data_IF_430647417613
#
_entry.id   IF_430647417613
#
_cell.length_a   1.000
_cell.length_b   1.000
_cell.length_c   1.000
_cell.angle_alpha   90.00
_cell.angle_beta   90.00
_cell.angle_gamma   90.00
#
_symmetry.space_group_name_H-M   'P 1'
#
loop_
_entity.id
_entity.type
_entity.pdbx_description
1 polymer ?
#
# COMPACT_ATOMS: atom_id res chain seq x y z
N UNK A 1 43.42 -35.39 40.44
CA UNK A 1 43.07 -35.34 39.50
C UNK A 1 42.83 -35.82 38.17
N UNK A 2 41.81 -35.33 37.32
CA UNK A 2 40.67 -36.87 36.69
C UNK A 2 41.18 -36.93 35.26
N UNK A 3 42.83 -36.88 35.17
CA UNK A 3 43.21 -36.89 33.28
C UNK A 3 43.09 -36.25 32.39
N UNK A 4 43.45 -36.00 31.41
CA UNK A 4 43.58 -34.87 29.58
C UNK A 4 43.01 -36.20 28.75
N UNK A 5 42.17 -35.05 28.29
CA UNK A 5 41.80 -35.82 26.85
C UNK A 5 42.37 -35.25 25.72
N UNK A 6 42.98 -35.85 24.83
CA UNK A 6 43.35 -35.37 23.81
C UNK A 6 42.49 -35.79 22.53
N UNK A 7 42.01 -34.72 21.84
CA UNK A 7 40.73 -34.46 20.56
C UNK A 7 41.11 -35.33 19.39
N UNK A 8 42.94 -35.19 19.20
CA UNK A 8 42.73 -36.06 18.43
C UNK A 8 43.48 -37.06 18.59
N UNK A 9 43.49 -37.90 19.39
CA UNK A 9 43.63 -39.32 19.68
C UNK A 9 41.96 -39.70 19.41
N UNK A 10 41.87 -40.65 18.23
CA UNK A 10 40.89 -41.44 17.89
C UNK A 10 40.57 -42.35 19.19
N UNK A 11 41.71 -43.22 19.99
CA UNK A 11 40.70 -43.92 21.42
C UNK A 11 40.05 -43.04 22.10
N UNK A 12 40.09 -41.68 22.28
CA UNK A 12 39.55 -40.66 23.38
C UNK A 12 37.89 -40.01 22.44
N UNK A 13 38.52 -39.40 21.36
CA UNK A 13 37.26 -39.21 20.67
C UNK A 13 36.79 -39.72 19.31
N UNK A 14 35.91 -39.11 18.53
CA UNK A 14 35.58 -39.15 16.65
C UNK A 14 35.67 -37.84 16.38
N UNK A 15 36.31 -37.39 16.87
CA UNK A 15 36.36 -35.50 16.59
C UNK A 15 37.13 -35.45 14.79
N UNK A 16 38.29 -36.57 15.47
CA UNK A 16 39.15 -37.00 13.76
C UNK A 16 38.39 -37.44 12.70
N UNK A 17 37.08 -37.92 12.81
CA UNK A 17 36.32 -38.49 11.88
C UNK A 17 35.21 -37.41 11.47
N UNK A 18 34.88 -37.32 12.66
CA UNK A 18 33.99 -36.09 12.32
C UNK A 18 34.37 -34.87 11.35
N UNK A 19 35.72 -34.46 11.58
CA UNK A 19 36.41 -33.51 11.08
C UNK A 19 36.67 -33.63 9.59
N UNK A 20 37.09 -34.95 9.45
CA UNK A 20 37.50 -36.05 7.59
C UNK A 20 36.18 -36.28 7.61
N UNK A 21 34.97 -36.17 7.61
CA UNK A 21 33.52 -36.08 7.08
C UNK A 21 33.22 -34.56 6.76
N UNK A 22 33.25 -33.70 7.80
CA UNK A 22 32.72 -32.41 7.23
C UNK A 22 33.78 -31.76 6.06
N UNK A 23 34.89 -31.90 6.43
CA UNK A 23 35.85 -31.15 5.96
C UNK A 23 36.36 -31.71 4.49
N UNK A 24 36.80 -33.51 4.65
CA UNK A 24 37.92 -33.29 3.66
C UNK A 24 36.73 -34.06 3.14
N UNK A 25 35.81 -35.06 2.60
CA UNK A 25 34.96 -35.61 1.70
C UNK A 25 33.73 -35.17 1.52
N UNK A 26 32.78 -34.33 2.56
CA UNK A 26 31.33 -34.04 2.17
C UNK A 26 31.00 -32.44 2.08
N UNK A 27 32.06 -32.21 2.39
CA UNK A 27 31.79 -30.04 2.04
C UNK A 27 31.08 -29.78 0.97
N UNK A 28 31.91 -29.95 -0.32
CA UNK A 28 31.29 -29.85 -1.33
C UNK A 28 29.56 -30.44 -1.27
N UNK A 29 28.28 -31.54 -1.18
CA UNK A 29 27.81 -31.90 -1.23
C UNK A 29 26.95 -31.04 0.05
N UNK A 30 27.59 -30.80 1.01
CA UNK A 30 26.84 -29.92 1.98
C UNK A 30 26.09 -28.56 1.06
N UNK A 31 27.06 -27.99 1.04
CA UNK A 31 27.25 -26.53 -0.05
C UNK A 31 26.06 -26.68 -0.85
N UNK A 32 25.97 -28.04 -1.99
CA UNK A 32 25.41 -28.20 -3.02
C UNK A 32 24.03 -28.36 -2.59
N UNK A 33 23.79 -29.53 -1.44
CA UNK A 33 22.35 -29.28 -0.58
C UNK A 33 21.94 -28.08 -0.18
N UNK A 34 22.63 -27.35 0.22
CA UNK A 34 22.39 -25.71 0.87
C UNK A 34 21.85 -24.67 -0.45
N UNK A 35 22.52 -25.06 -1.19
CA UNK A 35 22.45 -23.92 -2.32
C UNK A 35 20.82 -24.39 -3.24
N UNK A 36 20.67 -25.81 -3.70
CA UNK A 36 20.15 -26.20 -4.60
C UNK A 36 18.40 -26.61 -3.56
N UNK A 37 18.59 -26.56 -2.54
CA UNK A 37 17.50 -27.12 -1.65
C UNK A 37 16.81 -26.13 -0.65
N UNK A 38 17.71 -25.62 0.66
CA UNK A 38 17.63 -24.59 1.10
C UNK A 38 17.00 -23.23 0.43
N UNK A 39 18.66 -22.75 -0.01
CA UNK A 39 18.32 -21.36 -0.73
C UNK A 39 17.18 -21.35 -1.39
N UNK A 40 17.33 -22.16 -2.45
CA UNK A 40 16.21 -22.62 -3.51
C UNK A 40 14.81 -22.29 -3.34
N UNK A 41 14.62 -22.87 -2.00
CA UNK A 41 13.34 -23.25 -1.23
C UNK A 41 12.67 -21.54 -1.22
N UNK A 42 13.64 -21.13 0.13
CA UNK A 42 13.96 -19.93 0.69
C UNK A 42 13.74 -18.55 -0.35
N UNK A 43 14.34 -18.53 -1.79
CA UNK A 43 14.14 -17.78 -2.66
C UNK A 43 12.27 -17.93 -3.12
N UNK A 44 12.22 -18.99 -3.32
CA UNK A 44 10.90 -19.46 -4.11
C UNK A 44 9.99 -18.33 -3.23
N UNK A 45 9.75 -18.94 -1.83
CA UNK A 45 8.79 -18.84 -1.08
C UNK A 45 8.88 -16.93 -1.15
N UNK A 46 9.90 -16.35 -0.98
CA UNK A 46 10.54 -15.04 -0.94
C UNK A 46 9.69 -13.93 -2.17
N UNK A 47 9.98 -14.86 -3.48
CA UNK A 47 9.47 -13.76 -4.64
C UNK A 47 7.80 -14.18 -4.58
N UNK A 48 7.39 -15.56 -4.25
CA UNK A 48 6.02 -15.20 -3.60
C UNK A 48 5.28 -14.76 -2.61
N UNK A 49 5.54 -14.36 -1.60
CA UNK A 49 5.55 -13.85 -1.05
C UNK A 49 5.44 -12.28 -1.19
N UNK A 50 6.54 -12.05 -1.91
CA UNK A 50 6.25 -10.24 -2.58
C UNK A 50 5.47 -10.01 -3.70
N UNK A 51 5.48 -11.00 -4.45
CA UNK A 51 3.97 -10.97 -5.68
C UNK A 51 2.60 -11.05 -4.93
N UNK A 52 2.24 -11.65 -3.40
CA UNK A 52 1.43 -11.69 -3.26
C UNK A 52 1.04 -10.47 -2.52
N UNK A 53 2.02 -9.70 -1.81
CA UNK A 53 2.00 -8.43 -1.38
C UNK A 53 1.86 -7.35 -2.47
N UNK A 54 2.35 -7.22 -3.90
CA UNK A 54 1.73 -6.32 -4.61
C UNK A 54 0.61 -6.66 -5.19
N UNK A 55 0.01 -7.52 -5.02
CA UNK A 55 -1.56 -8.18 -5.76
C UNK A 55 -2.31 -7.84 -4.89
N UNK A 56 -2.10 -7.80 -3.63
CA UNK A 56 -2.80 -6.87 -2.59
C UNK A 56 -2.66 -5.80 -2.79
N UNK A 57 -1.69 -5.06 -2.88
CA UNK A 57 -1.77 -3.44 -2.75
C UNK A 57 -2.37 -3.08 -4.03
N UNK A 58 -2.18 -3.91 -5.18
CA UNK A 58 -3.26 -3.23 -6.53
C UNK A 58 -4.83 -3.32 -6.41
N UNK A 59 -4.73 -4.23 -5.62
CA UNK A 59 -6.44 -4.72 -5.28
C UNK A 59 -7.21 -3.62 -4.75
N UNK A 60 -6.11 -3.39 -3.54
CA UNK A 60 -6.30 -2.66 -2.49
C UNK A 60 -6.42 -0.95 -3.15
N UNK A 61 -5.58 -0.71 -4.20
CA UNK A 61 -6.28 0.96 -5.00
C UNK A 61 -6.67 0.96 -5.74
N UNK A 62 -7.20 -0.18 -6.34
CA UNK A 62 -8.17 -0.64 -7.66
C UNK A 62 -9.70 -0.58 -6.45
N UNK A 63 -9.53 -1.15 -5.07
CA UNK A 63 -11.06 -0.72 -4.69
C UNK A 63 -10.91 0.57 -4.49
N UNK A 64 -10.36 1.09 -3.95
CA UNK A 64 -10.04 2.86 -3.41
C UNK A 64 -10.39 4.05 -4.65
N UNK A 65 -9.96 3.32 -5.71
CA UNK A 65 -10.24 4.11 -6.61
C UNK A 65 -11.84 4.10 -7.10
N UNK A 66 -12.31 2.75 -7.17
CA UNK A 66 -13.74 2.95 -7.29
C UNK A 66 -14.51 3.72 -6.60
N UNK A 67 -14.16 3.47 -4.93
CA UNK A 67 -14.99 4.12 -4.17
C UNK A 67 -14.86 5.82 -4.12
N UNK A 68 -13.81 6.27 -4.64
CA UNK A 68 -13.82 7.70 -5.00
C UNK A 68 -14.39 8.06 -6.32
N UNK A 69 -14.48 6.84 -7.28
CA UNK A 69 -15.40 7.60 -8.31
C UNK A 69 -16.51 7.98 -7.98
N UNK A 70 -17.31 7.27 -7.15
CA UNK A 70 -18.37 6.75 -6.95
C UNK A 70 -18.91 8.42 -5.79
N UNK A 71 -17.72 8.73 -5.17
CA UNK A 71 -17.78 9.70 -4.29
C UNK A 71 -17.46 10.89 -4.96
N UNK A 72 -17.28 11.20 -6.47
CA UNK A 72 -16.95 12.23 -7.20
C UNK A 72 -17.99 12.68 -8.04
N UNK A 73 -19.38 10.99 -8.29
CA UNK A 73 -20.02 11.36 -8.81
C UNK A 73 -21.66 12.00 -7.87
N UNK A 74 -21.09 11.33 -6.78
CA UNK A 74 -21.90 12.44 -5.26
C UNK A 74 -21.55 13.81 -5.39
N UNK A 75 -20.66 14.16 -5.21
CA UNK A 75 -20.11 15.45 -5.49
C UNK A 75 -20.66 16.58 -6.68
N UNK A 76 -20.12 15.64 -7.93
CA UNK A 76 -20.11 16.76 -9.00
C UNK A 76 -22.35 16.90 -8.80
N UNK A 77 -22.95 15.68 -8.42
CA UNK A 77 -24.49 15.93 -8.37
C UNK A 77 -24.84 17.12 -7.57
N UNK A 78 -24.21 17.16 -6.29
CA UNK A 78 -24.21 18.30 -5.34
C UNK A 78 -23.89 19.60 -5.47
N UNK A 79 -23.14 19.88 -6.43
CA UNK A 79 -22.35 21.27 -7.41
C UNK A 79 -23.61 21.51 -7.98
N UNK A 80 -23.96 20.84 -9.28
CA UNK A 80 -24.62 21.20 -9.45
C UNK A 80 -25.98 21.40 -9.22
N UNK A 81 -26.69 21.01 -7.90
CA UNK A 81 -27.85 21.68 -6.91
C UNK A 81 -27.63 22.59 -6.64
N UNK A 82 -26.27 23.03 -6.21
CA UNK A 82 -25.93 24.00 -5.81
C UNK A 82 -25.81 25.46 -6.28
N UNK A 83 -25.30 25.07 -7.72
CA UNK A 83 -25.10 25.97 -9.05
C UNK A 83 -27.14 26.60 -9.20
N UNK A 84 -27.76 25.69 -9.36
CA UNK A 84 -29.20 26.37 -9.63
C UNK A 84 -29.76 27.01 -9.13
N UNK A 85 -29.40 26.95 -7.15
CA UNK A 85 -29.96 27.28 -6.41
C UNK A 85 -29.47 28.63 -6.37
N UNK A 86 -27.88 29.14 -6.69
CA UNK A 86 -27.45 30.24 -6.75
C UNK A 86 -28.06 31.15 -8.00
N UNK A 87 -28.22 30.23 -9.08
CA UNK A 87 -28.76 30.84 -10.00
C UNK A 87 -30.44 31.47 -10.21
N UNK A 88 -31.07 30.71 -8.99
CA UNK A 88 -32.68 31.17 -8.55
C UNK A 88 -32.60 32.36 -8.09
N UNK A 89 -31.42 32.45 -6.90
CA UNK A 89 -31.10 33.28 -6.05
C UNK A 89 -30.38 35.02 -6.75
N UNK A 90 -30.11 34.36 -8.08
CA UNK A 90 -29.74 35.66 -8.61
C UNK A 90 -30.79 36.34 -9.64
N UNK A 91 -31.34 35.52 -10.15
CA UNK A 91 -32.57 35.79 -10.82
C UNK A 91 -33.75 36.73 -9.78
N UNK A 92 -33.65 36.81 -8.38
CA UNK A 92 -34.57 37.08 -7.25
C UNK A 92 -34.18 38.62 -7.54
N UNK A 93 -32.82 38.58 -7.00
CA UNK A 93 -32.15 39.98 -7.05
C UNK A 93 -32.17 40.55 -7.58
N UNK A 94 -31.83 39.97 -9.27
CA UNK A 94 -32.14 40.75 -10.22
C UNK A 94 -33.52 41.43 -10.84
N UNK A 95 -34.28 40.55 -10.17
CA UNK A 95 -36.09 41.23 -10.40
C UNK A 95 -36.16 41.99 -9.21
N UNK A 96 -35.55 42.09 -7.99
CA UNK A 96 -35.58 43.17 -7.16
C UNK A 96 -35.21 44.46 -7.31
N UNK A 97 -34.08 44.54 -7.75
CA UNK A 97 -33.05 45.49 -8.60
C UNK A 97 -33.87 46.64 -9.37
N UNK A 98 -34.33 45.62 -10.79
CA UNK A 98 -35.30 45.96 -11.41
C UNK A 98 -36.46 46.94 -10.83
N UNK A 99 -37.09 46.49 -10.44
CA UNK A 99 -38.18 47.02 -9.54
C UNK A 99 -38.14 48.47 -9.23
N UNK A 100 -36.69 48.70 -8.44
CA UNK A 100 -36.22 49.59 -7.45
C UNK A 100 -36.05 50.46 -8.80
N UNK A 101 -35.73 50.28 -10.12
CA UNK A 101 -35.54 51.38 -11.36
C UNK A 101 -36.31 51.66 -11.94
N UNK A 102 -37.74 50.61 -11.98
CA UNK A 102 -38.58 50.98 -12.83
C UNK A 102 -39.70 51.82 -11.84
N UNK A 103 -39.30 52.13 -10.78
CA UNK A 103 -40.58 53.00 -9.73
C UNK A 103 -40.07 54.22 -9.72
N UNK A 104 -40.08 55.31 -10.42
CA UNK A 104 -39.96 56.78 -10.66
C UNK A 104 -40.96 57.67 -9.70
N UNK A 105 -41.51 57.07 -8.61
CA UNK A 105 -42.05 57.56 -7.62
C UNK A 105 -41.47 57.61 -5.85
N UNK A 106 -40.84 58.20 -6.33
CA UNK A 106 -39.80 58.48 -5.24
C UNK A 106 -38.77 60.48 -5.81
N UNK A 107 -39.74 60.49 -6.73
CA UNK A 107 -38.99 61.83 -7.32
C UNK A 107 -40.15 62.58 -7.22
N UNK A 108 -41.28 62.59 -6.62
CA UNK A 108 -42.40 63.47 -6.93
C UNK A 108 -42.92 63.68 -5.35
N UNK A 109 -42.60 64.11 -4.54
CA UNK A 109 -43.84 64.57 -3.60
C UNK A 109 -42.30 65.32 -2.19
N UNK A 110 -42.18 66.69 -2.47
CA UNK A 110 -41.25 66.99 -1.78
C UNK A 110 -41.25 68.58 -2.41
N UNK A 111 -42.22 69.36 -2.46
CA UNK A 111 -42.15 70.75 -2.24
C UNK A 111 -41.51 71.24 -1.01
#
# INVERSE_FOLDING_TARGET
QWGIVEVENPDHCDFVKLRQMLISTHMQDLKEVTSDVHYENYRKQHITQQRDRSTKERMKLKRESAVNLGQLEDTDFLIAQKDAEIQRMQEMLAKMQAQLQTDPRAAVNGT
#
